data_IF_321165989585
#
_entry.id   IF_321165989585
#
_cell.length_a   1.000
_cell.length_b   1.000
_cell.length_c   1.000
_cell.angle_alpha   90.00
_cell.angle_beta   90.00
_cell.angle_gamma   90.00
#
_symmetry.space_group_name_H-M   'P 1'
#
loop_
_entity.id
_entity.type
_entity.pdbx_description
1 polymer ?
#
# COMPACT_ATOMS: atom_id res chain seq x y z
N UNK A 1 -15.35 38.01 -13.76
CA UNK A 1 -15.49 36.95 -14.54
C UNK A 1 -13.93 36.25 -14.80
N UNK A 2 -12.79 37.11 -14.37
CA UNK A 2 -11.44 36.39 -15.12
C UNK A 2 -11.07 35.64 -13.12
N UNK A 3 -11.23 36.07 -11.98
CA UNK A 3 -11.15 35.67 -10.90
C UNK A 3 -11.46 34.25 -10.53
N UNK A 4 -12.91 33.93 -10.98
CA UNK A 4 -13.59 32.77 -10.76
C UNK A 4 -12.58 31.55 -10.98
N UNK A 5 -12.08 31.97 -12.56
CA UNK A 5 -10.89 31.06 -13.56
C UNK A 5 -9.99 30.30 -12.77
N UNK A 6 -9.34 31.52 -11.84
CA UNK A 6 -7.82 31.50 -11.06
C UNK A 6 -8.27 30.72 -9.88
N UNK A 7 -9.18 31.43 -9.06
CA UNK A 7 -9.53 30.60 -7.77
C UNK A 7 -9.87 29.33 -8.01
N UNK A 8 -10.56 28.63 -9.42
CA UNK A 8 -11.08 27.23 -9.76
C UNK A 8 -9.58 26.41 -10.05
N UNK A 9 -8.38 26.88 -10.51
CA UNK A 9 -7.30 26.38 -11.30
C UNK A 9 -6.38 26.00 -10.01
N UNK A 10 -6.78 27.32 -8.88
CA UNK A 10 -5.53 26.85 -7.44
C UNK A 10 -6.02 26.03 -6.80
N UNK A 11 -7.48 25.78 -6.92
CA UNK A 11 -8.54 25.02 -5.99
C UNK A 11 -8.18 23.60 -6.60
N UNK A 12 -7.94 23.20 -7.60
CA UNK A 12 -7.21 22.34 -8.25
C UNK A 12 -5.86 21.75 -8.76
N UNK A 13 -5.11 22.42 -8.27
CA UNK A 13 -3.84 22.83 -8.16
C UNK A 13 -3.46 22.07 -6.49
N UNK A 14 -3.95 22.62 -5.99
CA UNK A 14 -4.10 22.27 -4.17
C UNK A 14 -4.41 21.09 -3.71
N UNK A 15 -5.50 20.19 -4.39
CA UNK A 15 -5.84 19.02 -4.24
C UNK A 15 -4.93 17.98 -4.55
N UNK A 16 -4.01 18.48 -5.80
CA UNK A 16 -3.21 17.16 -6.26
C UNK A 16 -1.89 17.39 -5.26
N UNK A 17 -1.86 18.13 -4.61
CA UNK A 17 -0.56 18.14 -3.71
C UNK A 17 -0.48 18.02 -2.40
N UNK A 18 -1.96 17.67 -1.82
CA UNK A 18 -2.25 17.54 -0.46
C UNK A 18 -1.56 15.50 0.07
N UNK A 19 -0.49 15.35 0.21
CA UNK A 19 0.53 14.86 1.22
C UNK A 19 -0.82 13.94 1.83
N UNK A 20 -0.98 13.01 2.02
CA UNK A 20 -1.97 11.95 2.99
C UNK A 20 -1.23 12.14 4.61
N UNK A 21 -2.03 12.05 5.37
CA UNK A 21 -1.53 12.78 6.73
C UNK A 21 -1.15 11.27 7.32
N UNK A 22 0.34 11.60 7.83
CA UNK A 22 1.62 10.31 7.77
C UNK A 22 0.76 9.91 9.62
N UNK A 23 -0.62 9.91 10.24
CA UNK A 23 -1.23 9.29 11.03
C UNK A 23 -1.70 7.67 11.07
N UNK A 24 -1.48 7.70 9.56
CA UNK A 24 -1.60 5.92 10.00
C UNK A 24 -0.21 4.96 9.63
N UNK A 25 0.79 5.49 9.40
CA UNK A 25 2.34 4.93 9.52
C UNK A 25 2.44 5.02 11.01
N UNK A 26 2.23 4.87 12.02
CA UNK A 26 2.45 5.15 13.42
C UNK A 26 1.59 3.85 14.37
N UNK A 27 0.71 3.14 14.00
CA UNK A 27 0.10 2.16 14.32
C UNK A 27 -0.36 0.33 14.27
N UNK A 28 1.07 0.61 12.53
CA UNK A 28 1.14 -0.69 12.35
C UNK A 28 2.48 -1.56 12.14
N UNK A 29 3.13 -0.89 12.95
CA UNK A 29 4.83 -1.42 13.62
C UNK A 29 4.92 -1.16 15.08
N UNK A 30 3.75 -1.94 16.00
CA UNK A 30 4.20 -2.34 17.27
C UNK A 30 3.80 -3.90 17.16
N UNK A 31 4.74 -4.26 17.02
CA UNK A 31 5.00 -6.18 17.18
C UNK A 31 5.09 -6.25 18.92
N UNK A 32 3.44 -7.24 19.22
CA UNK A 32 3.73 -7.90 20.47
C UNK A 32 4.64 -8.66 20.61
N UNK A 33 5.59 -8.09 21.30
CA UNK A 33 6.43 -9.35 21.77
C UNK A 33 6.18 -9.47 23.47
N UNK A 34 5.59 -9.82 24.08
CA UNK A 34 5.27 -9.96 25.55
C UNK A 34 4.24 -11.21 25.99
N UNK A 35 4.77 -12.20 26.07
CA UNK A 35 4.13 -13.26 27.18
C UNK A 35 3.43 -14.46 26.13
N UNK A 36 3.80 -15.77 26.03
CA UNK A 36 3.23 -16.54 25.95
C UNK A 36 4.23 -17.78 26.65
N UNK A 37 4.15 -17.93 28.03
CA UNK A 37 5.09 -18.18 28.11
C UNK A 37 4.54 -18.71 29.79
N UNK A 38 3.30 -19.22 29.74
CA UNK A 38 2.18 -19.99 30.89
C UNK A 38 1.50 -20.34 30.14
N UNK A 39 0.53 -21.55 30.53
CA UNK A 39 0.61 -22.71 31.50
C UNK A 39 -0.43 -23.46 31.18
N UNK A 40 0.44 -24.65 31.83
CA UNK A 40 0.35 -26.45 30.95
C UNK A 40 -0.12 -26.87 32.37
N UNK A 41 -0.86 -26.44 33.14
CA UNK A 41 -0.82 -26.49 34.21
C UNK A 41 -2.36 -26.85 35.14
N UNK A 42 -3.59 -26.32 34.50
CA UNK A 42 -4.78 -26.45 34.96
C UNK A 42 -6.49 -27.08 34.69
N UNK A 43 -5.47 -28.36 34.02
CA UNK A 43 -7.01 -29.67 33.83
C UNK A 43 -6.74 -29.82 35.37
N UNK A 44 -7.42 -29.64 35.87
CA UNK A 44 -8.02 -30.39 37.40
C UNK A 44 -8.98 -30.09 38.37
N UNK A 45 -9.62 -29.18 38.22
CA UNK A 45 -10.74 -28.32 38.98
C UNK A 45 -12.25 -28.60 38.75
N UNK A 46 -12.59 -29.50 37.95
CA UNK A 46 -13.24 -29.87 39.22
C UNK A 46 -13.98 -29.26 39.77
N UNK A 47 -15.46 -28.95 39.43
CA UNK A 47 -16.65 -29.84 40.26
C UNK A 47 -16.69 -29.63 41.58
N UNK A 48 -17.48 -28.58 41.92
CA UNK A 48 -18.20 -28.19 42.87
C UNK A 48 -19.32 -26.37 42.75
N UNK A 49 -20.38 -26.79 41.64
CA UNK A 49 -20.84 -25.09 41.19
C UNK A 49 -22.11 -25.66 40.53
N UNK A 50 -23.06 -27.02 40.94
CA UNK A 50 -23.88 -27.65 40.09
C UNK A 50 -25.06 -27.13 40.89
N UNK A 51 -25.29 -26.43 42.06
CA UNK A 51 -26.63 -26.24 42.71
C UNK A 51 -26.87 -24.52 43.10
N UNK A 52 -26.58 -23.81 41.70
CA UNK A 52 -26.62 -22.19 42.12
C UNK A 52 -27.63 -22.30 40.74
N UNK A 53 -28.74 -23.10 40.36
CA UNK A 53 -29.07 -23.11 38.84
C UNK A 53 -30.80 -22.89 39.66
N UNK A 54 -31.13 -22.48 40.69
CA UNK A 54 -32.37 -22.47 41.00
C UNK A 54 -33.37 -21.23 40.71
N UNK A 55 -32.40 -20.03 40.68
CA UNK A 55 -32.42 -18.82 41.25
C UNK A 55 -33.17 -17.89 39.71
N UNK A 56 -32.52 -17.34 38.53
CA UNK A 56 -33.10 -17.06 37.57
C UNK A 56 -33.49 -16.87 36.22
N UNK A 57 -34.66 -17.99 36.41
CA UNK A 57 -35.30 -18.62 34.95
C UNK A 57 -36.16 -17.23 34.36
N UNK A 58 -36.20 -15.82 34.82
CA UNK A 58 -36.60 -14.97 34.52
C UNK A 58 -36.04 -13.96 34.25
N UNK A 59 -34.88 -13.45 33.75
CA UNK A 59 -33.98 -12.38 32.97
C UNK A 59 -33.11 -12.71 32.44
N UNK A 60 -32.68 -13.31 31.55
CA UNK A 60 -31.41 -13.37 30.63
C UNK A 60 -31.48 -14.38 29.49
N UNK A 61 -32.29 -14.86 28.36
CA UNK A 61 -32.02 -14.89 27.22
C UNK A 61 -31.33 -14.22 26.54
N UNK A 62 -30.41 -13.25 26.99
CA UNK A 62 -29.61 -12.21 25.96
C UNK A 62 -28.47 -12.17 26.21
N UNK A 63 -27.83 -12.38 26.74
CA UNK A 63 -26.38 -12.59 27.11
C UNK A 63 -25.23 -13.90 27.16
N UNK A 64 -25.64 -14.90 26.91
CA UNK A 64 -24.94 -15.88 26.15
C UNK A 64 -25.73 -16.82 25.07
N UNK A 65 -25.44 -16.75 23.91
CA UNK A 65 -24.67 -17.57 23.18
C UNK A 65 -23.92 -17.57 21.78
N UNK A 66 -23.15 -17.74 21.40
CA UNK A 66 -22.75 -18.28 20.23
C UNK A 66 -22.82 -17.55 19.22
N UNK A 67 -21.57 -16.88 18.48
CA UNK A 67 -20.34 -17.17 18.39
C UNK A 67 -19.43 -15.84 17.72
N UNK A 68 -18.13 -16.04 18.81
CA UNK A 68 -17.15 -15.70 17.04
C UNK A 68 -17.31 -15.30 16.17
N UNK A 69 -17.02 -13.75 15.82
CA UNK A 69 -16.12 -13.86 14.46
C UNK A 69 -14.58 -13.01 14.52
N UNK A 70 -13.72 -14.17 14.30
CA UNK A 70 -12.74 -13.76 13.49
C UNK A 70 -12.91 -12.87 12.03
N UNK A 71 -12.10 -11.74 11.99
CA UNK A 71 -11.60 -11.15 11.28
C UNK A 71 -12.37 -10.60 9.58
N UNK A 72 -12.32 -9.15 9.74
CA UNK A 72 -12.58 -8.44 8.45
C UNK A 72 -13.01 -9.13 6.97
N UNK A 73 -13.88 -8.83 6.67
CA UNK A 73 -13.65 -7.27 4.80
C UNK A 73 -14.54 -6.53 5.36
N UNK A 74 -14.25 -5.37 4.52
CA UNK A 74 -14.27 -4.05 4.54
C UNK A 74 -15.97 -3.98 3.91
N UNK A 75 -16.72 -3.84 5.18
CA UNK A 75 -18.10 -3.86 4.51
C UNK A 75 -18.74 -2.69 3.69
N UNK A 76 -19.19 -2.98 2.32
CA UNK A 76 -19.41 -1.75 1.40
C UNK A 76 -20.56 -1.03 1.69
N UNK A 77 -21.31 -1.80 2.94
CA UNK A 77 -22.46 -0.65 3.20
C UNK A 77 -21.74 0.29 4.02
N UNK A 78 -20.80 0.47 4.75
CA UNK A 78 -20.10 1.68 5.41
C UNK A 78 -19.88 2.90 4.27
N UNK A 79 -19.35 2.45 3.45
CA UNK A 79 -19.84 3.53 2.21
C UNK A 79 -20.50 3.97 1.54
N UNK A 80 -21.59 3.70 1.91
CA UNK A 80 -22.97 3.85 1.26
C UNK A 80 -23.48 4.77 2.30
N UNK A 81 -23.63 3.98 4.01
CA UNK A 81 -23.73 5.16 4.48
C UNK A 81 -23.23 6.50 4.47
N UNK A 82 -21.78 6.63 4.72
CA UNK A 82 -21.30 8.20 3.98
C UNK A 82 -21.54 9.00 3.27
N UNK A 83 -22.08 7.83 2.19
CA UNK A 83 -21.86 8.86 1.21
C UNK A 83 -23.84 9.49 0.98
N UNK A 84 -24.53 8.65 2.02
CA UNK A 84 -26.23 8.70 1.49
C UNK A 84 -26.00 10.51 2.96
N UNK A 85 -25.09 10.59 4.01
CA UNK A 85 -25.13 11.40 4.90
C UNK A 85 -23.96 12.92 4.04
N UNK A 86 -23.53 12.62 3.22
CA UNK A 86 -23.18 14.02 2.34
C UNK A 86 -24.09 14.45 1.37
N UNK A 87 -25.35 13.60 0.96
CA UNK A 87 -26.49 14.16 0.09
C UNK A 87 -27.18 14.96 0.81
N UNK A 88 -27.17 14.25 2.48
CA UNK A 88 -28.32 14.94 3.35
C UNK A 88 -28.01 16.45 3.58
N UNK A 89 -26.99 16.85 3.03
CA UNK A 89 -26.56 18.28 3.42
C UNK A 89 -26.92 19.62 2.07
N UNK A 90 -27.56 18.78 1.07
CA UNK A 90 -28.29 19.66 0.41
C UNK A 90 -29.58 20.62 0.65
N UNK A 91 -28.78 21.77 1.58
CA UNK A 91 -29.88 22.54 1.93
C UNK A 91 -29.00 23.91 1.85
N UNK A 92 -28.68 24.07 0.38
CA UNK A 92 -29.13 25.62 -0.14
C UNK A 92 -28.87 25.51 -1.35
N UNK A 93 -30.45 25.71 -2.33
CA UNK A 93 -30.90 24.93 -3.03
C UNK A 93 -30.76 25.63 -4.49
N UNK A 94 -29.84 26.40 -4.98
CA UNK A 94 -29.67 26.56 -6.27
C UNK A 94 -28.62 26.44 -6.75
N UNK A 95 -27.78 26.28 -6.13
CA UNK A 95 -25.95 26.41 -6.57
C UNK A 95 -25.68 24.41 -6.94
N UNK A 96 -26.66 23.97 -6.53
CA UNK A 96 -26.36 22.13 -6.35
C UNK A 96 -26.41 21.22 -7.70
N UNK A 97 -27.26 21.66 -8.62
CA UNK A 97 -26.88 20.62 -9.75
C UNK A 97 -25.92 20.42 -10.34
N UNK A 98 -25.42 21.53 -11.12
CA UNK A 98 -24.28 21.73 -11.33
C UNK A 98 -22.72 21.75 -10.68
N UNK A 99 -23.07 21.82 -9.58
CA UNK A 99 -21.94 21.42 -8.77
C UNK A 99 -22.03 19.83 -8.07
N UNK A 100 -23.28 19.36 -8.22
CA UNK A 100 -23.44 17.69 -7.28
C UNK A 100 -23.11 16.64 -8.58
N UNK A 101 -22.79 17.00 -9.82
CA UNK A 101 -22.29 16.12 -10.67
C UNK A 101 -21.03 15.76 -10.85
N UNK A 102 -20.13 16.78 -10.58
CA UNK A 102 -18.91 16.63 -10.80
C UNK A 102 -18.18 16.08 -9.46
N UNK A 103 -18.72 16.19 -8.17
CA UNK A 103 -18.79 16.03 -6.85
C UNK A 103 -19.57 14.44 -6.86
N UNK A 104 -20.05 13.70 -7.28
CA UNK A 104 -20.78 12.30 -7.22
C UNK A 104 -19.16 11.74 -8.38
N UNK A 105 -18.81 12.11 -9.02
CA UNK A 105 -18.28 11.45 -10.21
C UNK A 105 -16.98 11.33 -9.45
N UNK A 106 -16.51 12.74 -8.91
CA UNK A 106 -15.07 12.53 -8.08
C UNK A 106 -15.01 11.35 -6.66
N UNK A 107 -16.23 11.02 -6.22
CA UNK A 107 -16.92 10.49 -5.24
C UNK A 107 -16.72 9.22 -5.46
N UNK A 108 -17.33 8.86 -6.82
CA UNK A 108 -17.25 7.78 -7.03
C UNK A 108 -16.10 7.20 -7.63
N UNK A 109 -14.95 8.02 -8.46
CA UNK A 109 -13.78 7.99 -8.78
C UNK A 109 -12.52 7.83 -7.90
N UNK A 110 -12.77 8.02 -7.00
CA UNK A 110 -11.62 8.47 -5.64
C UNK A 110 -11.83 6.62 -5.73
N UNK A 111 -12.29 5.91 -4.91
CA UNK A 111 -12.03 4.84 -4.22
C UNK A 111 -11.51 3.68 -5.26
N UNK A 112 -11.38 3.56 -6.30
CA UNK A 112 -11.08 2.98 -8.02
C UNK A 112 -9.67 3.45 -7.91
N UNK A 113 -9.36 4.55 -7.85
CA UNK A 113 -8.52 5.15 -8.18
C UNK A 113 -7.27 4.64 -6.68
N UNK A 114 -7.74 5.04 -5.56
CA UNK A 114 -7.23 4.27 -4.57
C UNK A 114 -6.73 2.83 -4.12
N UNK A 115 -7.58 2.01 -4.47
CA UNK A 115 -7.37 0.73 -4.87
C UNK A 115 -6.67 0.50 -5.70
N UNK A 116 -6.54 1.21 -6.88
CA UNK A 116 -5.23 0.24 -8.11
C UNK A 116 -4.07 1.26 -7.44
N UNK A 117 -4.14 2.21 -6.89
CA UNK A 117 -2.88 2.57 -6.01
C UNK A 117 -1.93 2.17 -4.71
N UNK A 118 -2.91 1.28 -4.11
CA UNK A 118 -3.02 0.53 -2.81
C UNK A 118 -2.03 -1.02 -3.81
N UNK A 119 -2.63 -1.52 -4.80
CA UNK A 119 -1.96 -2.41 -5.16
C UNK A 119 -0.79 -2.32 -6.34
N UNK A 120 -0.87 -1.29 -6.75
CA UNK A 120 0.80 -0.58 -7.11
C UNK A 120 1.96 -0.65 -6.31
N UNK A 121 1.52 0.28 -4.73
CA UNK A 121 2.04 0.25 -3.85
C UNK A 121 3.07 -1.03 -3.15
N UNK A 122 1.66 -2.01 -3.57
CA UNK A 122 2.18 -3.70 -2.76
C UNK A 122 3.05 -4.16 -3.65
N UNK A 123 2.72 -4.07 -5.00
CA UNK A 123 3.52 -4.83 -6.14
C UNK A 123 5.10 -3.90 -6.02
N UNK A 124 5.61 -2.64 -5.73
CA UNK A 124 6.55 -1.61 -5.71
C UNK A 124 7.42 -2.34 -4.91
N UNK A 125 7.03 -2.47 -3.65
CA UNK A 125 7.40 -2.84 -2.11
C UNK A 125 7.82 -4.19 -2.34
N UNK A 126 7.09 -5.06 -3.16
CA UNK A 126 7.82 -6.46 -3.48
C UNK A 126 9.02 -6.41 -4.50
N UNK A 127 9.08 -5.73 -5.16
CA UNK A 127 10.08 -5.01 -6.13
C UNK A 127 11.52 -4.79 -5.21
N UNK A 128 10.80 -3.67 -4.63
CA UNK A 128 11.93 -3.11 -3.50
C UNK A 128 12.60 -4.56 -2.64
N UNK A 129 12.22 -5.22 -2.24
CA UNK A 129 12.31 -6.09 -1.70
C UNK A 129 13.21 -7.42 -1.64
N UNK A 130 13.00 -7.63 -3.25
CA UNK A 130 13.16 -8.64 -4.11
C UNK A 130 15.15 -8.94 -4.16
N UNK A 131 15.63 -7.79 -4.47
CA UNK A 131 17.20 -8.47 -4.42
C UNK A 131 17.50 -8.57 -2.85
N UNK A 132 17.33 -8.45 -1.96
CA UNK A 132 17.58 -8.91 -0.54
C UNK A 132 17.10 -10.56 -0.67
N UNK A 133 15.84 -10.51 -1.21
CA UNK A 133 15.44 -12.14 -1.24
C UNK A 133 16.49 -13.00 -2.10
N UNK A 134 16.56 -12.40 -2.82
CA UNK A 134 17.38 -13.43 -4.45
C UNK A 134 19.18 -13.05 -3.33
N UNK A 135 19.45 -12.48 -2.68
CA UNK A 135 20.71 -12.59 -2.34
C UNK A 135 20.90 -13.63 -1.30
N UNK A 136 20.19 -13.50 -0.46
CA UNK A 136 19.60 -15.00 0.23
C UNK A 136 19.58 -15.96 -0.25
N UNK A 137 18.89 -16.35 -0.98
CA UNK A 137 18.59 -17.86 -1.84
C UNK A 137 19.75 -17.81 -2.48
N UNK A 138 20.65 -16.96 -3.40
CA UNK A 138 21.72 -17.35 -3.53
C UNK A 138 22.73 -17.89 -2.95
N UNK A 139 23.07 -17.08 -1.63
CA UNK A 139 23.94 -17.89 -0.62
C UNK A 139 23.12 -19.14 0.34
N UNK A 140 21.96 -18.80 0.31
CA UNK A 140 21.70 -20.73 0.86
C UNK A 140 22.16 -21.51 -0.36
N UNK A 141 21.31 -21.39 -1.68
CA UNK A 141 22.07 -22.47 -2.57
C UNK A 141 23.41 -22.78 -2.82
N UNK A 142 24.23 -21.96 -2.79
CA UNK A 142 25.60 -21.64 -3.14
C UNK A 142 26.09 -22.46 -2.10
N UNK A 143 25.68 -22.47 -0.51
CA UNK A 143 26.25 -23.17 0.59
C UNK A 143 25.46 -24.74 0.48
N UNK A 144 24.72 -25.15 -0.62
CA UNK A 144 24.21 -26.62 -0.82
C UNK A 144 22.74 -26.75 -0.12
N UNK A 145 22.16 -25.58 0.12
CA UNK A 145 20.77 -26.00 0.84
C UNK A 145 20.18 -26.31 -0.67
N UNK A 146 19.43 -27.37 -1.05
CA UNK A 146 18.30 -27.48 -1.60
C UNK A 146 17.27 -26.26 -1.67
N UNK A 147 16.77 -26.66 -2.89
CA UNK A 147 15.72 -25.18 -3.51
C UNK A 147 14.90 -24.95 -2.26
N UNK A 148 14.43 -26.17 -1.64
CA UNK A 148 13.11 -26.03 -0.77
C UNK A 148 13.78 -25.73 0.96
N UNK A 149 15.28 -26.04 0.88
CA UNK A 149 15.55 -25.75 2.28
C UNK A 149 16.09 -24.04 2.23
N UNK A 150 16.32 -23.68 1.00
CA UNK A 150 16.71 -22.28 0.45
C UNK A 150 15.86 -21.33 0.64
N UNK A 151 14.31 -21.70 0.22
CA UNK A 151 12.88 -21.29 0.85
C UNK A 151 12.72 -21.32 2.06
N UNK A 152 12.29 -22.08 2.67
CA UNK A 152 12.31 -22.40 4.29
C UNK A 152 13.32 -21.64 4.94
N UNK A 153 14.24 -21.06 4.67
CA UNK A 153 15.50 -20.05 5.70
C UNK A 153 14.96 -18.78 5.04
N UNK A 154 14.52 -18.75 3.91
CA UNK A 154 14.62 -17.17 3.25
C UNK A 154 13.41 -16.89 4.11
N UNK A 155 11.88 -17.67 3.91
CA UNK A 155 10.68 -18.03 4.38
C UNK A 155 10.97 -17.12 6.09
N UNK A 156 12.07 -18.04 6.77
CA UNK A 156 11.83 -18.05 7.98
C UNK A 156 12.32 -16.88 8.67
N UNK A 157 13.29 -16.17 8.06
CA UNK A 157 14.49 -15.42 8.54
C UNK A 157 14.20 -13.91 7.96
N UNK A 158 13.24 -14.04 6.35
CA UNK A 158 13.45 -12.55 5.97
C UNK A 158 11.92 -11.76 6.66
N UNK A 159 12.19 -10.43 6.52
CA UNK A 159 10.91 -9.90 6.84
C UNK A 159 10.22 -8.73 6.06
N UNK A 160 11.01 -9.12 4.76
CA UNK A 160 10.15 -8.12 3.71
C UNK A 160 8.84 -8.23 3.32
N UNK A 161 8.28 -7.83 2.35
CA UNK A 161 6.76 -8.74 1.56
C UNK A 161 7.26 -10.04 0.74
N UNK A 162 8.38 -9.89 0.26
CA UNK A 162 8.85 -11.18 -0.67
C UNK A 162 8.92 -12.27 0.14
N UNK A 163 9.59 -12.39 1.76
CA UNK A 163 9.41 -13.11 2.48
C UNK A 163 7.90 -13.95 2.80
N UNK A 164 7.05 -12.50 3.09
CA UNK A 164 5.59 -12.55 3.35
C UNK A 164 5.22 -13.94 2.30
N UNK A 165 5.30 -13.58 1.15
CA UNK A 165 4.68 -13.93 -0.30
C UNK A 165 5.48 -15.94 0.04
N UNK A 166 6.76 -15.56 0.19
CA UNK A 166 7.51 -17.19 0.31
C UNK A 166 7.00 -18.14 1.41
N UNK A 167 6.63 -16.98 2.40
CA UNK A 167 5.84 -18.17 3.67
C UNK A 167 4.66 -18.62 3.05
N UNK A 168 4.00 -18.00 2.58
CA UNK A 168 2.64 -18.62 1.77
C UNK A 168 2.90 -19.84 1.11
N UNK A 169 3.76 -19.82 0.21
CA UNK A 169 4.33 -21.28 -0.39
C UNK A 169 4.76 -22.10 0.01
N UNK A 170 5.63 -21.67 0.85
CA UNK A 170 6.55 -23.21 2.04
C UNK A 170 5.07 -23.49 2.87
N UNK A 171 4.13 -22.92 3.31
CA UNK A 171 2.89 -23.31 3.93
C UNK A 171 2.16 -24.08 2.88
N UNK A 172 2.16 -23.58 1.61
CA UNK A 172 1.01 -24.26 0.33
C UNK A 172 1.77 -25.75 0.12
N UNK A 173 2.96 -26.06 0.00
CA UNK A 173 4.14 -27.24 0.13
C UNK A 173 3.96 -28.01 1.39
N UNK A 174 3.85 -27.56 2.88
CA UNK A 174 3.55 -28.09 4.01
C UNK A 174 2.40 -28.42 3.48
N UNK A 175 0.97 -28.35 2.81
CA UNK A 175 0.15 -28.97 2.53
C UNK A 175 -0.42 -29.76 1.61
N UNK A 176 1.12 -30.03 0.96
CA UNK A 176 1.07 -31.05 0.04
C UNK A 176 0.94 -30.74 -1.39
N UNK A 177 1.04 -29.37 -1.94
CA UNK A 177 1.39 -28.79 -3.01
C UNK A 177 2.52 -28.85 -3.25
N UNK A 178 3.01 -29.27 -4.57
CA UNK A 178 4.02 -29.51 -5.55
C UNK A 178 4.76 -28.00 -5.24
N UNK A 179 6.36 -28.42 -5.00
CA UNK A 179 6.88 -26.62 -5.31
C UNK A 179 6.20 -25.81 -6.02
N UNK A 180 6.93 -26.71 -7.57
CA UNK A 180 7.20 -25.71 -8.84
C UNK A 180 5.23 -24.88 -8.72
N UNK A 181 4.66 -26.07 -8.85
CA UNK A 181 3.10 -25.18 -8.98
C UNK A 181 2.55 -24.02 -8.17
N UNK A 182 3.17 -24.19 -6.67
CA UNK A 182 2.76 -23.22 -5.74
C UNK A 182 4.02 -21.88 -6.07
N UNK A 183 4.68 -21.92 -6.75
CA UNK A 183 5.74 -20.69 -7.47
C UNK A 183 4.78 -20.19 -8.42
N UNK A 184 4.75 -21.13 -9.68
CA UNK A 184 4.11 -20.89 -10.47
C UNK A 184 2.71 -19.81 -10.56
N UNK A 185 2.02 -19.77 -9.26
CA UNK A 185 0.94 -18.93 -8.60
C UNK A 185 1.44 -18.04 -8.18
N UNK A 186 2.72 -17.68 -7.85
CA UNK A 186 4.08 -16.32 -7.26
C UNK A 186 3.20 -15.38 -7.77
N UNK A 187 3.34 -15.10 -9.43
CA UNK A 187 3.69 -14.13 -9.63
C UNK A 187 2.05 -13.03 -9.98
N UNK A 188 1.07 -13.96 -9.44
CA UNK A 188 -0.36 -13.40 -9.77
C UNK A 188 -0.41 -12.49 -8.04
N UNK A 189 -0.12 -13.30 -7.25
CA UNK A 189 -0.01 -12.52 -5.95
C UNK A 189 1.03 -11.65 -5.87
N UNK A 190 2.35 -11.80 -6.30
CA UNK A 190 2.95 -11.09 -5.47
C UNK A 190 3.58 -9.80 -6.75
N UNK A 191 2.82 -10.02 -8.01
CA UNK A 191 3.37 -9.25 -9.01
C UNK A 191 4.60 -9.46 -10.10
N UNK A 192 4.45 -9.20 -11.22
CA UNK A 192 5.45 -9.75 -12.55
C UNK A 192 6.52 -9.74 -11.92
N UNK A 193 7.45 -8.74 -11.09
CA UNK A 193 9.04 -8.14 -11.27
C UNK A 193 9.17 -10.09 -10.81
N UNK A 194 8.80 -10.91 -9.94
CA UNK A 194 9.14 -12.10 -9.11
C UNK A 194 9.17 -13.06 -10.15
N UNK A 195 8.57 -12.64 -11.54
CA UNK A 195 8.68 -13.98 -12.23
C UNK A 195 9.81 -14.66 -12.84
N UNK A 196 11.11 -13.50 -13.31
CA UNK A 196 12.13 -14.44 -13.50
C UNK A 196 12.84 -15.26 -12.37
N UNK A 197 12.17 -15.14 -10.86
CA UNK A 197 13.22 -15.47 -10.08
C UNK A 197 12.11 -17.11 -9.85
N UNK A 198 11.15 -16.86 -10.23
CA UNK A 198 10.27 -18.14 -10.27
C UNK A 198 10.37 -19.09 -11.49
N UNK A 199 10.49 -18.69 -12.31
CA UNK A 199 10.59 -19.20 -13.59
C UNK A 199 11.85 -20.08 -13.53
N UNK A 200 13.33 -19.62 -12.36
CA UNK A 200 14.29 -20.05 -12.43
C UNK A 200 14.33 -20.98 -11.39
N UNK A 201 13.59 -20.79 -10.35
CA UNK A 201 13.44 -21.99 -9.34
C UNK A 201 13.20 -23.01 -9.85
N UNK A 202 11.41 -22.69 -10.44
CA UNK A 202 10.37 -23.77 -11.19
C UNK A 202 11.64 -24.87 -11.68
N UNK A 203 12.28 -24.30 -12.64
CA UNK A 203 13.29 -24.78 -13.69
C UNK A 203 14.24 -25.88 -12.60
N UNK A 204 14.52 -25.57 -12.00
CA UNK A 204 15.66 -26.32 -10.86
C UNK A 204 14.91 -27.18 -10.53
N UNK A 205 13.94 -26.66 -9.76
CA UNK A 205 12.71 -27.75 -9.30
C UNK A 205 12.53 -28.99 -10.27
N UNK A 206 11.99 -28.63 -11.55
CA UNK A 206 11.40 -29.74 -12.45
C UNK A 206 12.55 -30.51 -12.94
N UNK A 207 13.81 -29.75 -13.21
CA UNK A 207 14.08 -30.85 -14.18
C UNK A 207 15.70 -30.60 -13.47
N UNK A 208 16.40 -29.61 -12.31
CA UNK A 208 17.52 -30.81 -11.50
C UNK A 208 18.61 -29.70 -12.06
N UNK A 209 18.21 -28.51 -13.24
CA UNK A 209 19.35 -27.73 -14.25
C UNK A 209 19.94 -26.70 -12.56
N UNK A 210 21.35 -26.89 -13.39
CA UNK A 210 21.90 -25.54 -12.48
C UNK A 210 21.67 -24.52 -11.95
N UNK A 211 21.05 -24.27 -10.72
CA UNK A 211 20.34 -23.02 -10.86
C UNK A 211 21.64 -21.78 -10.06
N UNK A 212 22.76 -22.07 -9.75
CA UNK A 212 23.78 -20.88 -9.15
C UNK A 212 23.64 -19.97 -10.48
N UNK A 213 24.45 -20.09 -11.50
CA UNK A 213 24.48 -19.51 -12.71
C UNK A 213 23.44 -18.83 -13.01
N UNK A 214 22.13 -19.22 -13.30
CA UNK A 214 20.75 -18.12 -13.22
C UNK A 214 20.47 -17.39 -12.14
N UNK A 215 20.57 -17.74 -10.83
CA UNK A 215 20.57 -16.99 -9.74
C UNK A 215 21.62 -16.00 -9.54
N UNK A 216 22.62 -16.36 -10.12
CA UNK A 216 23.85 -14.94 -9.91
C UNK A 216 23.53 -14.12 -10.60
N UNK A 217 23.18 -14.28 -11.88
CA UNK A 217 22.77 -13.69 -13.16
C UNK A 217 21.32 -12.54 -13.11
N UNK A 218 20.70 -12.83 -12.18
CA UNK A 218 19.27 -12.93 -11.25
C UNK A 218 19.70 -11.21 -10.71
N UNK A 219 20.35 -12.07 -9.55
CA UNK A 219 20.64 -10.82 -8.48
C UNK A 219 21.70 -9.95 -9.09
N UNK A 220 22.33 -10.22 -10.10
CA UNK A 220 23.01 -8.61 -10.60
C UNK A 220 22.10 -7.95 -11.45
N UNK A 221 20.97 -8.39 -12.04
CA UNK A 221 20.37 -8.20 -12.48
C UNK A 221 19.37 -7.16 -11.66
N UNK A 222 18.88 -7.80 -10.45
CA UNK A 222 17.97 -6.89 -9.27
C UNK A 222 18.74 -6.26 -8.81
N UNK A 223 20.31 -6.06 -8.45
CA UNK A 223 21.03 -5.27 -7.87
C UNK A 223 21.22 -4.20 -9.24
N UNK A 224 21.26 -4.23 -10.44
CA UNK A 224 21.38 -3.44 -11.13
C UNK A 224 20.54 -2.14 -11.64
N UNK A 225 19.31 -3.12 -11.36
CA UNK A 225 17.66 -2.52 -11.11
C UNK A 225 17.69 -1.69 -10.19
N UNK A 226 17.73 -1.93 -9.13
CA UNK A 226 18.01 -1.29 -7.74
C UNK A 226 18.90 -0.03 -7.96
N UNK A 227 20.04 0.19 -8.62
CA UNK A 227 20.77 1.08 -8.89
C UNK A 227 20.51 2.21 -9.83
N UNK A 228 19.99 1.10 -10.86
CA UNK A 228 19.23 2.34 -11.69
C UNK A 228 18.03 3.14 -11.56
N UNK A 229 17.46 2.67 -10.39
CA UNK A 229 16.27 3.46 -10.03
C UNK A 229 16.38 4.43 -8.93
N UNK A 230 17.67 4.41 -8.37
CA UNK A 230 18.06 5.56 -7.37
C UNK A 230 19.03 6.47 -7.95
N UNK A 231 19.33 6.23 -9.30
CA UNK A 231 20.00 7.78 -10.40
C UNK A 231 19.21 7.86 -11.23
N UNK A 232 17.98 7.39 -11.88
CA UNK A 232 16.67 7.69 -12.55
C UNK A 232 15.93 8.80 -11.17
N UNK A 233 15.70 8.23 -9.88
CA UNK A 233 15.08 9.03 -9.09
C UNK A 233 16.11 10.24 -8.70
N UNK A 234 17.89 10.26 -9.10
CA UNK A 234 18.39 11.58 -8.77
C UNK A 234 17.98 12.59 -9.80
N UNK A 235 17.96 11.87 -11.71
CA UNK A 235 17.90 12.56 -12.46
C UNK A 235 16.63 13.17 -12.58
N UNK A 236 15.67 12.81 -11.87
CA UNK A 236 14.58 13.74 -11.28
C UNK A 236 14.45 14.98 -10.53
N UNK A 237 15.07 14.96 -9.77
CA UNK A 237 15.43 16.06 -8.77
C UNK A 237 15.86 17.33 -9.04
N UNK A 238 16.56 17.15 -10.19
CA UNK A 238 16.40 18.83 -10.53
C UNK A 238 15.30 19.53 -12.04
N UNK A 239 14.39 18.73 -12.67
CA UNK A 239 13.04 18.71 -13.02
C UNK A 239 12.17 19.29 -12.21
N UNK A 240 12.02 18.65 -10.90
CA UNK A 240 11.01 18.57 -9.56
C UNK A 240 11.21 20.61 -9.30
N UNK A 241 12.66 20.68 -8.93
CA UNK A 241 13.12 22.35 -8.69
C UNK A 241 12.91 23.20 -9.83
N UNK A 242 12.69 22.45 -11.03
CA UNK A 242 12.70 24.26 -12.13
C UNK A 242 11.35 24.46 -11.64
N UNK A 243 9.80 23.48 -11.36
CA UNK A 243 9.01 24.00 -11.21
C UNK A 243 8.55 25.31 -10.26
N UNK A 244 8.62 24.87 -8.89
CA UNK A 244 9.03 26.66 -8.27
C UNK A 244 9.73 27.46 -8.63
N UNK A 245 10.93 27.24 -9.22
CA UNK A 245 11.77 28.17 -9.54
C UNK A 245 10.96 28.96 -10.65
N UNK A 246 10.54 28.48 -11.80
CA UNK A 246 9.22 28.77 -12.65
C UNK A 246 7.95 29.89 -12.03
N UNK A 247 7.44 29.27 -10.91
CA UNK A 247 6.37 29.66 -10.80
C UNK A 247 6.43 30.60 -9.83
N UNK A 248 7.69 30.71 -9.19
CA UNK A 248 8.12 32.26 -8.45
C UNK A 248 8.81 33.33 -9.38
N UNK A 249 9.19 33.05 -10.38
CA UNK A 249 10.17 33.60 -11.66
C UNK A 249 8.92 34.78 -12.46
N UNK A 250 7.91 33.71 -12.87
CA UNK A 250 6.76 34.56 -13.47
C UNK A 250 6.04 35.33 -12.81
N UNK A 251 5.46 35.38 -11.69
CA UNK A 251 4.89 36.66 -11.00
C UNK A 251 5.78 37.83 -10.69
N UNK A 252 7.33 37.46 -10.61
CA UNK A 252 7.83 38.49 -10.26
C UNK A 252 8.43 39.63 -11.55
N UNK A 253 8.73 38.63 -12.41
CA UNK A 253 8.94 39.62 -13.72
C UNK A 253 7.56 40.06 -14.48
N UNK A 254 5.80 39.27 -14.03
CA UNK A 254 4.78 40.10 -14.39
C UNK A 254 4.94 41.47 -14.03
N UNK A 255 5.31 41.46 -12.54
CA UNK A 255 5.42 42.76 -11.64
C UNK A 255 6.35 43.75 -12.65
N UNK A 256 7.32 43.17 -12.53
CA UNK A 256 8.47 43.74 -13.19
C UNK A 256 8.14 44.86 -14.43
N UNK A 257 7.53 44.34 -15.20
CA UNK A 257 7.10 44.66 -16.72
C UNK A 257 5.91 45.34 -16.67
N UNK A 258 5.02 44.51 -15.63
CA UNK A 258 3.52 44.97 -15.62
C UNK A 258 3.72 47.10 -14.75
N UNK A 259 4.45 46.77 -13.63
CA UNK A 259 4.35 48.24 -12.80
C UNK A 259 4.70 49.23 -13.44
N UNK A 260 5.94 49.67 -14.51
CA UNK A 260 6.18 50.78 -14.96
C UNK A 260 5.27 51.04 -16.01
N UNK A 261 4.16 49.93 -16.83
CA UNK A 261 3.63 49.99 -17.84
C UNK A 261 2.47 50.90 -17.10
N UNK A 262 1.95 50.72 -16.38
CA UNK A 262 0.85 50.99 -15.52
C UNK A 262 1.25 52.58 -14.91
N UNK A 263 2.62 52.58 -14.44
CA UNK A 263 3.17 54.22 -13.50
C UNK A 263 2.83 54.80 -14.42
N UNK A 264 3.71 54.63 -16.14
CA UNK A 264 3.56 55.64 -17.37
C UNK A 264 2.43 55.73 -17.61
N UNK A 265 1.09 55.06 -17.85
CA UNK A 265 0.05 55.34 -18.50
C UNK A 265 -1.14 55.83 -17.32
N UNK A 266 -0.56 55.79 -16.07
CA UNK A 266 -1.30 56.94 -14.96
C UNK A 266 -0.79 58.62 -15.22
N UNK A 267 0.52 58.50 -15.44
CA UNK A 267 1.09 59.66 -15.13
C UNK A 267 1.07 60.52 -16.73
N UNK A 268 0.62 60.05 -17.78
CA UNK A 268 -0.19 60.64 -19.08
C UNK A 268 -1.62 61.11 -19.00
N UNK A 269 -2.32 59.87 -18.05
CA UNK A 269 -3.83 60.51 -17.57
C UNK A 269 -4.14 61.06 -16.48
N UNK A 270 -2.72 61.74 -15.74
CA UNK A 270 -3.22 62.22 -15.26
C UNK A 270 -2.89 63.95 -14.73
N UNK A 271 -2.66 64.18 -16.05
CA UNK A 271 -2.11 65.58 -16.46
C UNK A 271 -3.14 66.44 -17.22
N UNK A 272 -3.90 67.12 -16.85
CA UNK A 272 -4.43 68.68 -17.74
C UNK A 272 -3.32 69.71 -17.46
#
# INVERSE_FOLDING_TARGET
MLTGLWTALVAAGAVILRPLPAKARARALRPDMAGDAADTTTRRAHANGALARLGTVATGAARALMLRPRATPVDPTRARRVGAALVAGAIPLPILPVAALPAAAVAWYLPLVAQRRRTRRAHRAVENDLPEAVDLLVLGIGGGLSVRQALEAVAARGNGPVAAHLKTVVADVARGRRLADALDELPTKAGEGVRPLVAALTSAERYGAPLNAALDRLADEVRATRRRRAEEAARRVPVKLLFPLVACILPAFALLTVAPLIAGALKTLRLP
#
